data_IF_055018615590
#
_entry.id   IF_055018615590
#
_cell.length_a   1.000
_cell.length_b   1.000
_cell.length_c   1.000
_cell.angle_alpha   90.00
_cell.angle_beta   90.00
_cell.angle_gamma   90.00
#
_symmetry.space_group_name_H-M   'P 1'
#
loop_
_entity.id
_entity.type
_entity.pdbx_description
1 polymer ?
#
# COMPACT_ATOMS: atom_id res chain seq x y z
N UNK A 1 -9.16 -2.03 15.67
CA UNK A 1 -8.19 -1.87 15.41
C UNK A 1 -7.61 -0.35 15.91
N UNK A 2 -6.61 0.13 16.89
CA UNK A 2 -6.36 1.52 17.33
C UNK A 2 -5.53 1.69 16.63
N UNK A 3 -4.99 3.39 16.81
CA UNK A 3 -4.34 3.74 15.84
C UNK A 3 -2.79 3.40 16.14
N UNK A 4 -2.39 3.14 17.78
CA UNK A 4 -1.59 2.48 18.09
C UNK A 4 -1.19 1.27 17.20
N UNK A 5 -2.28 0.54 17.08
CA UNK A 5 -2.39 -0.63 16.44
C UNK A 5 -1.89 -0.46 15.04
N UNK A 6 -2.34 0.67 14.18
CA UNK A 6 -2.34 0.81 13.06
C UNK A 6 -0.73 1.12 12.61
N UNK A 7 -0.18 1.51 13.60
CA UNK A 7 1.45 2.17 13.68
C UNK A 7 2.31 1.02 13.79
N UNK A 8 1.46 -0.14 14.63
CA UNK A 8 2.44 -1.38 14.93
C UNK A 8 2.33 -1.73 13.44
N UNK A 9 1.14 -2.32 13.07
CA UNK A 9 1.19 -2.46 11.50
C UNK A 9 2.03 -2.48 10.80
N UNK A 10 2.07 -1.55 10.43
CA UNK A 10 3.13 -0.55 9.38
C UNK A 10 4.27 -0.37 9.78
N UNK A 11 4.94 -0.48 10.70
CA UNK A 11 6.17 -0.95 11.40
C UNK A 11 6.63 -2.23 10.85
N UNK A 12 5.80 -3.05 11.35
CA UNK A 12 6.03 -4.54 11.21
C UNK A 12 6.06 -4.86 9.55
N UNK A 13 5.22 -4.33 9.15
CA UNK A 13 5.39 -4.71 7.25
C UNK A 13 6.32 -4.50 6.71
N UNK A 14 7.17 -3.37 7.33
CA UNK A 14 8.36 -2.63 6.66
C UNK A 14 10.11 -3.44 7.50
N UNK A 15 9.25 -4.24 9.10
CA UNK A 15 10.76 -4.88 9.23
C UNK A 15 11.51 -4.09 10.26
N UNK A 16 10.99 -2.98 10.14
CA UNK A 16 12.24 -1.84 11.01
C UNK A 16 11.58 -2.16 12.84
N UNK A 17 12.77 -1.41 12.96
CA UNK A 17 12.47 -1.37 14.53
C UNK A 17 12.05 0.12 15.27
N UNK A 18 11.09 0.08 16.60
CA UNK A 18 10.25 1.29 17.01
C UNK A 18 12.06 2.38 17.03
N UNK A 19 13.10 2.22 17.13
CA UNK A 19 14.19 3.24 17.35
C UNK A 19 14.01 4.18 16.04
N UNK A 20 13.87 2.90 14.48
CA UNK A 20 13.90 3.85 13.43
C UNK A 20 12.65 4.50 13.08
N UNK A 21 11.81 4.43 13.96
CA UNK A 21 10.09 4.94 13.34
C UNK A 21 10.54 6.28 14.33
N UNK A 22 10.98 5.81 15.57
CA UNK A 22 11.46 7.17 16.51
C UNK A 22 12.33 8.59 15.67
N UNK A 23 13.16 8.09 15.20
CA UNK A 23 14.38 8.41 14.54
C UNK A 23 13.98 9.42 13.43
N UNK A 24 12.73 8.42 12.55
CA UNK A 24 12.30 9.06 11.09
C UNK A 24 11.40 10.47 11.13
N UNK A 25 10.81 10.46 12.61
CA UNK A 25 9.55 11.59 12.62
C UNK A 25 9.92 12.26 13.73
N UNK A 26 11.18 12.26 14.31
CA UNK A 26 11.58 13.15 15.39
C UNK A 26 11.10 13.09 17.22
N UNK A 27 10.92 12.08 17.03
CA UNK A 27 10.08 11.74 18.55
C UNK A 27 11.16 10.78 19.24
N UNK A 28 10.25 10.59 20.85
CA UNK A 28 11.40 9.81 21.80
C UNK A 28 11.17 7.95 21.26
N UNK A 29 12.24 7.41 21.27
CA UNK A 29 11.38 5.64 21.47
C UNK A 29 10.14 5.24 22.00
N UNK A 30 10.55 6.10 23.36
CA UNK A 30 9.11 5.69 24.18
C UNK A 30 7.76 6.16 24.07
N UNK A 31 8.07 6.97 23.28
CA UNK A 31 6.87 7.61 22.52
C UNK A 31 6.21 6.81 21.68
N UNK A 32 7.06 5.98 20.79
CA UNK A 32 6.46 4.86 19.93
C UNK A 32 5.93 3.92 20.73
N UNK A 33 6.71 3.12 21.79
CA UNK A 33 6.13 1.88 22.51
C UNK A 33 4.92 2.57 23.30
N UNK A 34 4.56 3.77 23.73
CA UNK A 34 3.56 4.15 24.31
C UNK A 34 2.31 4.08 23.38
N UNK A 35 2.99 4.78 22.12
CA UNK A 35 1.61 4.38 20.98
C UNK A 35 1.19 3.21 20.71
N UNK A 36 2.16 2.19 20.13
CA UNK A 36 2.10 0.79 19.98
C UNK A 36 1.28 -0.07 21.25
N UNK A 37 1.43 0.47 22.49
CA UNK A 37 0.85 -0.21 23.49
C UNK A 37 -0.69 0.00 23.71
N UNK A 38 -1.50 0.99 22.90
CA UNK A 38 -2.29 1.65 23.01
C UNK A 38 -2.97 3.33 23.83
N UNK A 39 -2.03 4.00 23.38
CA UNK A 39 -1.88 5.65 23.70
C UNK A 39 -2.00 6.38 22.50
N UNK A 40 -3.04 7.07 22.35
CA UNK A 40 -3.20 8.24 21.44
C UNK A 40 -2.02 8.66 20.96
N UNK A 41 -1.21 8.41 19.69
CA UNK A 41 -0.67 9.52 19.39
C UNK A 41 -1.28 11.00 19.52
N UNK A 42 -0.60 12.11 19.30
CA UNK A 42 -0.84 13.28 18.61
C UNK A 42 -0.91 13.53 17.24
N UNK A 43 -1.81 14.61 16.69
CA UNK A 43 -2.02 15.05 15.37
C UNK A 43 -0.38 15.20 15.02
N UNK A 44 0.48 16.02 15.55
CA UNK A 44 1.37 16.24 14.63
C UNK A 44 2.44 14.96 14.51
N UNK A 45 2.13 13.75 15.29
CA UNK A 45 2.69 12.37 15.37
C UNK A 45 2.13 11.77 14.40
N UNK A 46 0.70 11.63 13.89
CA UNK A 46 0.25 11.21 12.89
C UNK A 46 0.57 11.71 11.68
N UNK A 47 0.10 13.09 11.17
CA UNK A 47 1.41 13.92 10.62
C UNK A 47 2.70 14.14 10.05
N UNK A 48 3.79 12.95 10.79
CA UNK A 48 4.99 13.00 10.45
C UNK A 48 4.99 11.67 10.26
N UNK A 49 4.63 10.92 10.60
CA UNK A 49 4.53 9.35 10.62
C UNK A 49 3.97 9.34 8.87
N UNK A 50 2.56 9.73 8.73
CA UNK A 50 1.99 9.50 7.32
C UNK A 50 2.98 10.01 6.05
N UNK A 51 3.84 11.35 6.55
CA UNK A 51 5.17 11.80 5.55
C UNK A 51 5.99 10.82 5.33
N UNK A 52 6.55 10.32 6.11
CA UNK A 52 8.16 9.92 6.36
C UNK A 52 7.51 8.55 6.27
N UNK A 53 6.20 7.59 5.65
CA UNK A 53 6.43 6.24 5.72
C UNK A 53 4.84 6.51 4.39
N UNK A 54 4.60 7.28 3.79
CA UNK A 54 3.90 7.13 2.65
C UNK A 54 2.47 6.63 3.35
N UNK A 55 2.18 7.07 4.39
CA UNK A 55 0.69 6.44 5.20
C UNK A 55 -0.16 6.99 5.10
N UNK A 56 -1.65 6.73 4.22
CA UNK A 56 -2.76 7.43 4.50
C UNK A 56 -2.96 7.59 5.82
N UNK A 57 -3.61 9.31 6.05
CA UNK A 57 -4.09 9.65 7.59
C UNK A 57 -5.21 9.23 7.47
N UNK A 58 -6.11 9.02 6.76
CA UNK A 58 -7.55 8.86 7.00
C UNK A 58 -7.18 7.62 7.27
N UNK A 59 -7.07 6.53 6.60
CA UNK A 59 -6.73 4.72 7.39
C UNK A 59 -6.13 4.89 8.31
N UNK A 60 -5.31 5.57 8.67
CA UNK A 60 -4.31 5.87 10.35
C UNK A 60 -4.88 6.08 11.76
N UNK A 61 -6.20 7.30 10.57
CA UNK A 61 -7.32 7.49 12.60
C UNK A 61 -8.12 6.79 11.97
N UNK A 62 -9.00 6.31 11.15
CA UNK A 62 -10.16 6.02 11.43
C UNK A 62 -10.30 4.17 10.96
N UNK A 63 -9.29 4.04 10.26
CA UNK A 63 -9.43 2.50 9.95
C UNK A 63 -9.85 2.54 8.25
N UNK A 64 -10.27 3.31 7.70
CA UNK A 64 -11.00 3.27 6.31
C UNK A 64 -9.92 3.90 5.55
N UNK A 65 -10.34 3.22 4.29
CA UNK A 65 -9.68 3.11 2.58
C UNK A 65 -8.22 2.44 3.18
N UNK A 66 -7.12 2.71 2.08
CA UNK A 66 -6.10 1.98 2.38
C UNK A 66 -5.31 2.48 3.24
N UNK A 67 -4.14 1.53 3.53
CA UNK A 67 -3.04 2.30 3.99
C UNK A 67 -1.93 2.74 3.53
N UNK A 68 -1.36 2.93 2.27
CA UNK A 68 -0.45 3.68 1.63
C UNK A 68 -1.49 4.74 0.47
N UNK A 69 -0.66 6.04 0.56
CA UNK A 69 -0.85 7.06 -0.41
C UNK A 69 -0.94 7.00 -1.59
N UNK A 70 -1.34 5.81 -2.25
CA UNK A 70 -1.05 5.29 -3.65
C UNK A 70 -1.88 6.55 -4.40
N UNK A 71 -1.74 7.27 -4.98
CA UNK A 71 -2.90 8.17 -5.99
C UNK A 71 -3.47 7.27 -6.91
N UNK A 72 -4.92 7.64 -7.75
CA UNK A 72 -5.26 6.68 -8.37
C UNK A 72 -4.37 6.78 -9.61
N UNK A 73 -3.93 7.74 -10.16
CA UNK A 73 -2.95 7.59 -11.19
C UNK A 73 -1.78 6.99 -11.05
N UNK A 74 -0.80 6.19 -9.81
CA UNK A 74 -0.28 5.45 -9.73
C UNK A 74 -0.86 4.06 -9.66
N UNK A 75 -2.14 3.92 -9.56
CA UNK A 75 -2.82 2.50 -9.28
C UNK A 75 -3.13 2.29 -10.68
N UNK A 76 -3.65 3.27 -11.57
CA UNK A 76 -3.80 3.14 -12.94
C UNK A 76 -2.45 3.19 -14.00
N UNK A 77 -1.54 3.42 -13.54
CA UNK A 77 -0.01 3.18 -14.30
C UNK A 77 0.60 1.68 -13.73
N UNK A 78 0.88 1.50 -12.80
CA UNK A 78 0.95 0.07 -12.30
C UNK A 78 0.02 -0.99 -12.36
N UNK A 79 -1.01 -0.69 -12.75
CA UNK A 79 -2.10 -2.04 -13.50
C UNK A 79 -2.11 -2.32 -14.76
N UNK A 80 -1.62 -1.02 -15.41
CA UNK A 80 -1.28 -0.78 -17.30
C UNK A 80 0.56 -1.88 -17.25
N UNK A 81 1.19 -1.70 -16.40
CA UNK A 81 2.48 -2.15 -16.36
C UNK A 81 2.38 -3.81 -15.85
N UNK A 82 1.64 -3.90 -15.24
CA UNK A 82 1.42 -5.80 -14.60
C UNK A 82 0.82 -6.42 -15.92
N UNK A 83 -0.43 -5.78 -16.75
CA UNK A 83 -1.04 -6.52 -17.63
C UNK A 83 -0.01 -6.44 -18.84
N UNK A 84 0.89 -5.01 -19.41
CA UNK A 84 2.10 -5.20 -20.21
C UNK A 84 3.18 -6.23 -20.35
N UNK A 85 3.57 -6.87 -18.77
CA UNK A 85 4.35 -7.61 -18.78
C UNK A 85 4.21 -8.84 -18.54
N UNK A 86 2.98 -8.95 -18.13
CA UNK A 86 2.30 -9.93 -19.17
C UNK A 86 2.19 -10.80 -20.30
N UNK A 87 1.33 -9.72 -20.77
CA UNK A 87 0.67 -10.21 -21.83
C UNK A 87 1.71 -10.42 -23.00
N UNK A 88 2.95 -9.28 -22.62
CA UNK A 88 4.20 -9.33 -23.84
C UNK A 88 5.29 -10.69 -23.47
N UNK A 89 5.30 -11.01 -22.36
CA UNK A 89 5.89 -12.23 -21.77
C UNK A 89 6.18 -13.43 -22.90
N UNK A 90 5.36 -13.59 -23.62
CA UNK A 90 5.44 -14.93 -25.02
C UNK A 90 6.12 -14.62 -26.27
N UNK A 91 6.79 -12.92 -26.19
CA UNK A 91 6.91 -12.25 -27.35
C UNK A 91 5.77 -11.98 -28.75
N UNK A 92 5.06 -12.70 -28.57
CA UNK A 92 3.69 -12.26 -29.62
C UNK A 92 3.57 -10.80 -28.76
N UNK A 93 2.88 -10.28 -30.60
CA UNK A 93 2.25 -8.75 -30.46
C UNK A 93 1.30 -8.51 -29.70
N UNK A 94 1.25 -7.70 -28.33
CA UNK A 94 -0.16 -7.53 -27.93
C UNK A 94 -1.33 -6.57 -28.20
N UNK A 95 -2.47 -7.51 -28.74
CA UNK A 95 -3.46 -6.83 -28.69
C UNK A 95 -3.85 -5.44 -27.93
N UNK A 96 -4.39 -4.36 -28.83
CA UNK A 96 -4.81 -3.51 -27.66
C UNK A 96 -5.62 -3.79 -26.86
N UNK A 97 -6.81 -4.67 -27.26
CA UNK A 97 -8.08 -4.94 -26.38
C UNK A 97 -7.50 -5.54 -25.17
N UNK A 98 -6.66 -6.64 -25.07
CA UNK A 98 -6.66 -7.38 -23.89
C UNK A 98 -5.44 -6.77 -23.27
N UNK A 99 -5.11 -5.52 -23.27
CA UNK A 99 -4.55 -4.61 -22.56
C UNK A 99 -5.07 -3.64 -22.15
N UNK A 100 -6.35 -3.27 -22.39
CA UNK A 100 -7.32 -2.62 -21.63
C UNK A 100 -8.06 -3.55 -20.94
N UNK A 101 -8.45 -4.60 -21.27
CA UNK A 101 -9.15 -5.27 -20.68
C UNK A 101 -8.04 -5.56 -19.03
N UNK A 102 -6.93 -6.19 -19.02
CA UNK A 102 -6.35 -6.55 -18.00
C UNK A 102 -6.21 -5.52 -17.13
N UNK A 103 -5.35 -4.45 -17.92
CA UNK A 103 -5.04 -3.21 -17.07
C UNK A 103 -6.21 -2.61 -16.19
N UNK A 104 -7.67 -2.90 -16.96
CA UNK A 104 -8.65 -2.23 -15.89
C UNK A 104 -8.90 -3.16 -15.23
N UNK A 105 -8.75 -4.60 -14.93
CA UNK A 105 -9.15 -5.69 -14.24
C UNK A 105 -8.75 -5.50 -13.24
N UNK A 106 -6.97 -5.22 -13.64
CA UNK A 106 -5.76 -5.00 -11.75
C UNK A 106 -5.88 -3.47 -11.82
N UNK A 107 -6.52 -2.57 -12.33
CA UNK A 107 -7.08 -1.33 -11.74
C UNK A 107 -8.00 -1.19 -10.35
N UNK A 108 -9.22 -2.17 -10.75
CA UNK A 108 -10.31 -2.46 -10.20
C UNK A 108 -9.81 -3.71 -8.85
N UNK A 109 -9.00 -3.91 -9.29
CA UNK A 109 -8.93 -5.39 -8.10
C UNK A 109 -7.77 -4.45 -7.25
N UNK A 110 -6.75 -3.49 -7.80
CA UNK A 110 -5.66 -2.91 -6.94
C UNK A 110 -6.62 -1.87 -6.06
N UNK A 111 -7.66 -1.00 -6.57
CA UNK A 111 -8.09 -0.18 -5.94
C UNK A 111 -8.55 -0.69 -4.59
N UNK A 112 -9.64 -2.16 -4.87
CA UNK A 112 -9.95 -2.84 -3.91
C UNK A 112 -9.08 -3.28 -2.83
N UNK A 113 -8.11 -3.63 -2.73
CA UNK A 113 -7.31 -4.63 -2.01
C UNK A 113 -6.25 -3.61 -1.71
N UNK A 114 -5.36 -2.67 -2.37
CA UNK A 114 -4.03 -2.28 -1.69
C UNK A 114 -3.26 -3.04 -2.90
N UNK A 115 -2.99 -3.80 -2.76
CA UNK A 115 -1.61 -4.79 -3.47
C UNK A 115 -2.49 -5.99 -3.75
N UNK A 116 -1.23 -6.56 -4.82
CA UNK A 116 -1.65 -7.97 -5.81
C UNK A 116 -0.26 -8.44 -5.54
N UNK A 117 -1.00 -10.01 -4.45
CA UNK A 117 0.46 -10.94 -4.47
C UNK A 117 0.54 -11.52 -5.75
N UNK A 118 1.95 -12.03 -6.12
CA UNK A 118 2.32 -12.74 -7.34
C UNK A 118 1.26 -13.65 -8.04
N UNK A 119 1.17 -14.63 -6.68
CA UNK A 119 -0.22 -15.82 -7.26
C UNK A 119 -1.55 -15.42 -7.41
N UNK A 120 -1.91 -14.07 -7.33
CA UNK A 120 -3.45 -13.09 -6.89
C UNK A 120 -3.18 -12.87 -8.67
N UNK A 121 -1.71 -12.08 -9.19
CA UNK A 121 -1.66 -11.74 -10.40
C UNK A 121 -1.40 -12.70 -11.51
N UNK A 122 -0.82 -14.11 -10.74
CA UNK A 122 -1.08 -15.07 -11.81
C UNK A 122 -2.30 -15.58 -11.97
N UNK A 123 -3.57 -15.48 -11.20
CA UNK A 123 -4.77 -15.97 -11.12
C UNK A 123 -5.59 -15.23 -12.03
N UNK A 124 -5.51 -13.50 -11.86
CA UNK A 124 -5.98 -12.66 -12.25
C UNK A 124 -5.78 -12.87 -14.16
N UNK A 125 -4.50 -13.01 -14.77
CA UNK A 125 -3.80 -13.17 -15.67
C UNK A 125 -4.30 -14.39 -16.54
N UNK A 126 -4.52 -15.51 -15.25
CA UNK A 126 -5.02 -16.95 -16.00
C UNK A 126 -6.39 -16.93 -16.28
N UNK A 127 -7.09 -15.98 -15.72
CA UNK A 127 -8.33 -15.70 -16.38
C UNK A 127 -8.83 -14.88 -16.87
N UNK A 128 -8.20 -14.00 -17.97
CA UNK A 128 -7.98 -12.71 -18.72
C UNK A 128 -8.02 -13.41 -20.14
N UNK A 129 -6.40 -14.84 -20.49
CA UNK A 129 -6.23 -15.46 -21.37
C UNK A 129 -7.57 -16.05 -22.19
#
# INVERSE_FOLDING_TARGET
MSIGGRFLEVRKARGIKQTDVAEAIGISHGAVVNYEKGRDPPANVIIAFSKAFNVNPMWLLMGIGRADQSSTDDLYGRSIEIAWTYLARGGDEVAKADLVKLGSALFQYLMEHGDISEAMAEKLLSLSA
#
